data_IF_579511054551
#
_entry.id   IF_579511054551
#
_cell.length_a   1.000
_cell.length_b   1.000
_cell.length_c   1.000
_cell.angle_alpha   90.00
_cell.angle_beta   90.00
_cell.angle_gamma   90.00
#
_symmetry.space_group_name_H-M   'P 1'
#
loop_
_entity.id
_entity.type
_entity.pdbx_description
1 polymer ?
#
# COMPACT_ATOMS: atom_id res chain seq x y z
N UNK A 1 24.58 -10.65 -2.82
CA UNK A 1 23.60 -11.69 -3.43
C UNK A 1 22.73 -12.98 -2.57
N UNK A 2 21.48 -12.83 -3.63
CA UNK A 2 20.63 -13.06 -2.20
C UNK A 2 20.62 -14.91 -1.89
N UNK A 3 20.17 -15.26 -1.03
CA UNK A 3 20.27 -16.57 -0.65
C UNK A 3 19.16 -17.48 -0.76
N UNK A 4 19.49 -18.60 -1.12
CA UNK A 4 18.26 -19.46 -1.89
C UNK A 4 17.80 -20.46 -0.48
N UNK A 5 17.19 -20.51 0.04
CA UNK A 5 16.19 -20.62 1.64
C UNK A 5 15.10 -21.81 1.16
N UNK A 6 14.47 -21.90 0.11
CA UNK A 6 13.85 -23.04 -0.67
C UNK A 6 13.80 -22.87 -2.02
N UNK A 7 12.95 -24.32 -2.56
CA UNK A 7 12.87 -24.50 -4.02
C UNK A 7 12.47 -22.95 -4.79
N UNK A 8 11.42 -22.85 -4.37
CA UNK A 8 10.67 -21.04 -5.15
C UNK A 8 10.95 -19.91 -3.74
N UNK A 9 12.31 -20.19 -3.23
CA UNK A 9 12.36 -18.81 -2.17
C UNK A 9 13.95 -18.21 -2.35
N UNK A 10 14.18 -16.87 -2.32
CA UNK A 10 15.19 -16.18 -2.57
C UNK A 10 14.85 -14.78 -1.27
N UNK A 11 16.10 -14.58 -0.70
CA UNK A 11 16.11 -13.56 0.69
C UNK A 11 17.40 -12.93 0.36
N UNK A 12 16.76 -11.59 0.03
CA UNK A 12 18.15 -10.38 0.48
C UNK A 12 18.34 -10.00 1.73
N UNK A 13 19.40 -10.13 2.34
CA UNK A 13 19.28 -9.54 3.93
C UNK A 13 19.44 -10.68 5.07
N UNK A 14 19.00 -10.09 6.26
CA UNK A 14 19.04 -11.09 7.37
C UNK A 14 17.38 -10.85 7.55
N UNK A 15 16.68 -11.95 7.59
CA UNK A 15 15.12 -11.59 8.00
C UNK A 15 14.79 -12.62 8.73
N UNK A 16 13.98 -12.48 9.65
CA UNK A 16 13.13 -13.24 10.88
C UNK A 16 12.95 -14.92 10.49
N UNK A 17 12.79 -15.91 10.50
CA UNK A 17 12.21 -16.57 10.20
C UNK A 17 10.82 -16.89 10.37
N UNK A 18 10.60 -16.19 11.13
CA UNK A 18 8.55 -16.60 11.58
C UNK A 18 8.46 -15.89 9.77
N UNK A 19 9.28 -14.90 9.17
CA UNK A 19 8.96 -13.77 7.63
C UNK A 19 9.00 -15.10 7.25
N UNK A 20 10.62 -15.92 6.77
CA UNK A 20 10.60 -16.50 5.93
C UNK A 20 9.31 -17.85 5.52
N UNK A 21 9.36 -18.30 7.00
CA UNK A 21 8.35 -19.20 7.16
C UNK A 21 6.77 -18.80 6.30
N UNK A 22 6.01 -17.92 6.82
CA UNK A 22 5.60 -17.32 5.77
C UNK A 22 5.55 -17.26 4.72
N UNK A 23 6.82 -16.55 3.82
CA UNK A 23 6.83 -16.54 2.74
C UNK A 23 7.20 -17.93 2.09
N UNK A 24 7.54 -18.75 2.76
CA UNK A 24 7.42 -20.38 2.19
C UNK A 24 5.95 -20.82 1.55
N UNK A 25 4.90 -20.42 2.56
CA UNK A 25 3.78 -20.53 1.99
C UNK A 25 3.30 -19.98 1.26
N UNK A 26 3.91 -18.94 0.54
CA UNK A 26 3.35 -18.36 -0.71
C UNK A 26 4.06 -18.94 -1.70
N UNK A 27 5.66 -19.06 -1.37
CA UNK A 27 6.24 -19.59 -2.89
C UNK A 27 5.88 -21.35 -3.12
N UNK A 28 5.33 -21.86 -2.61
CA UNK A 28 4.32 -23.51 -2.41
C UNK A 28 3.06 -23.63 -3.30
N UNK A 29 2.44 -22.38 -3.39
CA UNK A 29 0.98 -22.35 -4.31
C UNK A 29 1.62 -22.57 -5.77
N UNK A 30 0.51 -23.50 -6.02
CA UNK A 30 0.68 -24.12 -7.54
C UNK A 30 0.51 -22.96 -8.90
N UNK A 31 0.03 -21.71 -8.58
CA UNK A 31 0.09 -20.20 -9.37
C UNK A 31 1.30 -19.10 -9.55
N UNK A 32 2.03 -19.95 -8.57
CA UNK A 32 3.54 -19.09 -8.09
C UNK A 32 4.50 -19.85 -8.99
N UNK A 33 5.17 -19.15 -10.37
CA UNK A 33 5.79 -19.13 -11.65
C UNK A 33 7.44 -18.49 -11.47
N UNK A 34 8.32 -19.18 -11.39
CA UNK A 34 9.63 -19.07 -10.71
C UNK A 34 10.10 -19.06 -9.32
N UNK A 35 10.05 -17.79 -8.26
CA UNK A 35 10.43 -17.66 -7.07
C UNK A 35 9.74 -16.01 -6.70
N UNK A 36 9.13 -16.62 -5.26
CA UNK A 36 9.16 -15.20 -4.49
C UNK A 36 10.67 -14.92 -4.48
N UNK A 37 11.05 -13.81 -3.84
CA UNK A 37 11.37 -12.71 -3.86
C UNK A 37 11.52 -11.87 -1.95
N UNK A 38 12.21 -12.01 -1.33
CA UNK A 38 11.94 -11.30 0.04
C UNK A 38 12.88 -10.35 0.16
N UNK A 39 12.74 -8.75 0.16
CA UNK A 39 13.56 -7.59 0.03
C UNK A 39 14.21 -7.72 1.62
N UNK A 40 14.79 -6.70 1.58
CA UNK A 40 16.06 -6.93 2.62
C UNK A 40 14.89 -6.18 4.47
N UNK A 41 13.67 -5.81 4.10
CA UNK A 41 13.02 -4.88 4.78
C UNK A 41 11.61 -6.09 4.97
N UNK A 42 11.84 -7.17 4.48
CA UNK A 42 10.69 -8.26 4.92
C UNK A 42 10.46 -8.65 5.70
N UNK A 43 8.98 -8.19 6.46
CA UNK A 43 8.86 -9.14 7.44
C UNK A 43 7.35 -9.32 7.27
N UNK A 44 6.88 -9.72 8.46
CA UNK A 44 5.80 -10.21 8.68
C UNK A 44 4.17 -9.54 8.20
N UNK A 45 3.37 -9.85 7.55
CA UNK A 45 2.38 -9.67 6.99
C UNK A 45 0.58 -10.31 6.99
N UNK A 46 -0.12 -9.79 6.33
CA UNK A 46 -1.47 -10.98 6.30
C UNK A 46 -1.07 -12.21 4.94
N UNK A 47 -1.25 -13.01 5.42
CA UNK A 47 -1.25 -14.19 4.26
C UNK A 47 -0.25 -14.37 3.39
N UNK A 48 0.40 -12.89 2.48
CA UNK A 48 1.90 -12.68 1.98
C UNK A 48 2.71 -11.58 3.05
N UNK A 49 4.01 -11.66 3.08
CA UNK A 49 4.57 -10.88 3.95
C UNK A 49 4.72 -10.06 3.33
N UNK A 50 5.02 -8.60 4.02
CA UNK A 50 5.63 -7.52 3.30
C UNK A 50 7.01 -6.73 2.91
N UNK A 51 7.27 -6.78 1.70
CA UNK A 51 8.24 -6.55 1.48
C UNK A 51 8.67 -7.88 -0.04
N UNK A 52 7.80 -8.38 -0.24
CA UNK A 52 7.53 -9.55 -0.97
C UNK A 52 7.64 -9.31 -2.27
N UNK A 53 8.08 -10.22 -3.17
CA UNK A 53 7.44 -9.96 -4.98
C UNK A 53 7.56 -11.48 -4.81
N UNK A 54 5.70 -11.60 -5.53
CA UNK A 54 5.48 -13.05 -5.49
C UNK A 54 4.62 -13.35 -7.03
N UNK A 55 5.40 -13.92 -7.87
CA UNK A 55 5.19 -13.74 -9.24
C UNK A 55 4.37 -14.91 -9.32
N UNK A 56 2.91 -14.84 -10.14
CA UNK A 56 1.77 -15.49 -10.55
C UNK A 56 1.63 -15.23 -11.78
N UNK A 57 1.05 -16.60 -11.98
CA UNK A 57 0.40 -16.85 -13.63
C UNK A 57 -0.87 -16.74 -13.64
N UNK A 58 -1.33 -16.24 -14.55
CA UNK A 58 -3.41 -16.23 -14.85
C UNK A 58 -3.90 -16.29 -13.26
N UNK A 59 -3.27 -15.50 -11.89
CA UNK A 59 -3.62 -15.52 -10.75
C UNK A 59 -3.38 -14.34 -10.23
N UNK A 60 -4.44 -14.32 -8.98
CA UNK A 60 -4.46 -12.77 -8.26
C UNK A 60 -4.46 -12.98 -6.68
N UNK A 61 -3.59 -13.11 -6.12
CA UNK A 61 -4.21 -12.95 -4.30
C UNK A 61 -4.09 -11.64 -3.75
N UNK A 62 -5.23 -11.09 -3.59
CA UNK A 62 -5.72 -9.92 -3.13
C UNK A 62 -4.73 -9.84 -1.89
N UNK A 63 -4.49 -10.33 -1.10
CA UNK A 63 -3.81 -9.87 0.20
C UNK A 63 -2.72 -9.70 0.01
N UNK A 64 -1.90 -9.93 -1.51
CA UNK A 64 -0.50 -9.98 -1.48
C UNK A 64 -0.64 -8.41 -2.07
N UNK A 65 -1.53 -7.85 -2.98
CA UNK A 65 -1.49 -6.51 -2.73
C UNK A 65 -1.56 -5.79 -2.02
N UNK A 66 -2.05 -6.27 -0.74
CA UNK A 66 -2.00 -5.10 0.57
C UNK A 66 -2.91 -4.55 0.95
N UNK A 67 -3.76 -4.25 2.00
CA UNK A 67 -4.93 -3.28 2.04
C UNK A 67 -4.50 -1.86 1.81
N UNK A 68 -3.68 -1.44 1.57
CA UNK A 68 -3.98 0.23 1.27
C UNK A 68 -3.09 -0.13 -0.06
N UNK A 69 -4.23 -0.22 -1.31
CA UNK A 69 -3.85 -0.44 -2.56
C UNK A 69 -3.13 0.56 -2.88
N UNK A 70 -2.17 0.76 -3.68
CA UNK A 70 -1.83 1.86 -4.10
C UNK A 70 -0.91 2.80 -3.47
N UNK A 71 -0.25 2.08 -2.03
CA UNK A 71 -0.26 2.81 -0.94
C UNK A 71 1.81 3.21 -1.68
N UNK A 72 2.36 4.28 -1.72
CA UNK A 72 3.55 5.08 -2.20
C UNK A 72 3.61 6.16 -2.19
N UNK A 73 5.18 6.38 -2.74
CA UNK A 73 5.71 7.68 -2.36
C UNK A 73 5.97 8.02 -3.68
N UNK A 74 5.83 10.05 -3.53
CA UNK A 74 6.14 10.80 -4.88
C UNK A 74 6.80 11.55 -4.15
N UNK A 75 7.89 11.98 -4.52
CA UNK A 75 9.03 13.25 -3.82
C UNK A 75 9.16 14.26 -5.53
N UNK A 76 8.75 15.41 -5.14
CA UNK A 76 8.88 16.39 -6.24
C UNK A 76 9.87 17.52 -5.78
N UNK A 77 10.85 17.55 -6.44
CA UNK A 77 12.21 18.89 -6.18
C UNK A 77 11.40 19.93 -6.49
N UNK A 78 11.75 20.92 -5.74
CA UNK A 78 11.69 22.46 -5.55
C UNK A 78 12.62 23.13 -6.52
N UNK A 79 12.20 24.69 -6.57
CA UNK A 79 13.41 25.60 -6.97
C UNK A 79 13.98 26.43 -5.39
N UNK A 80 13.89 25.60 -4.22
CA UNK A 80 14.09 26.60 -3.41
C UNK A 80 15.56 25.42 -2.61
N UNK A 81 16.59 26.04 -2.61
CA UNK A 81 17.93 25.62 -1.86
C UNK A 81 18.07 25.43 -0.40
N UNK A 82 18.98 24.59 0.15
CA UNK A 82 18.65 24.50 1.45
C UNK A 82 19.15 25.59 2.14
N UNK A 83 20.41 27.00 1.73
CA UNK A 83 20.83 28.25 1.98
C UNK A 83 19.35 29.21 1.97
N UNK A 84 18.35 28.43 1.78
CA UNK A 84 16.53 29.74 1.16
C UNK A 84 15.87 28.90 2.38
N UNK A 85 15.92 28.08 2.98
CA UNK A 85 15.10 27.70 4.09
C UNK A 85 15.30 28.22 5.59
N UNK A 86 14.26 29.14 5.91
CA UNK A 86 14.37 29.15 7.45
C UNK A 86 14.51 28.19 8.61
N UNK A 87 15.14 28.92 9.46
CA UNK A 87 15.58 28.19 10.81
C UNK A 87 14.59 27.00 11.08
N UNK A 88 13.52 28.04 11.31
CA UNK A 88 12.01 27.32 11.60
C UNK A 88 10.61 27.30 10.47
N UNK A 89 10.82 25.65 10.69
CA UNK A 89 9.79 25.47 9.38
C UNK A 89 8.43 25.23 10.18
N UNK A 90 8.30 24.99 11.93
CA UNK A 90 6.84 24.92 12.54
C UNK A 90 6.11 25.85 11.40
N UNK A 91 6.45 26.84 10.57
CA UNK A 91 4.71 27.80 9.98
C UNK A 91 4.42 27.12 8.72
N UNK A 92 5.69 26.52 8.05
CA UNK A 92 5.27 25.69 6.53
C UNK A 92 4.89 24.29 6.83
N UNK A 93 5.23 23.59 7.93
CA UNK A 93 4.06 22.41 8.31
C UNK A 93 3.34 22.39 8.96
N UNK A 94 3.19 23.85 9.53
CA UNK A 94 1.49 23.96 10.04
C UNK A 94 0.92 24.09 9.16
N UNK A 95 0.85 24.91 7.81
CA UNK A 95 0.14 25.26 6.38
C UNK A 95 -0.08 24.13 5.61
N UNK A 96 0.90 23.04 5.66
CA UNK A 96 1.01 21.91 4.79
C UNK A 96 -0.39 21.00 5.76
N UNK A 97 0.18 20.82 6.94
CA UNK A 97 -0.92 19.82 7.68
C UNK A 97 -2.48 20.13 8.08
N UNK A 98 -2.54 21.67 7.53
CA UNK A 98 -4.21 22.50 7.60
C UNK A 98 -4.62 21.94 5.97
N UNK A 99 -3.27 22.05 4.85
CA UNK A 99 -3.64 21.89 3.24
C UNK A 99 -4.21 20.53 3.28
N UNK A 100 -3.41 19.41 3.85
CA UNK A 100 -3.31 17.93 4.06
C UNK A 100 -3.75 17.60 5.53
N UNK A 101 -5.03 17.51 5.71
CA UNK A 101 -5.45 16.85 7.16
C UNK A 101 -4.61 15.36 7.18
N UNK A 102 -4.37 15.23 8.36
CA UNK A 102 -3.65 13.87 8.74
C UNK A 102 -4.15 12.96 10.21
N UNK A 103 -4.22 11.84 9.69
CA UNK A 103 -5.23 10.78 10.83
C UNK A 103 -6.80 9.98 10.65
N UNK A 104 -6.53 9.04 11.68
CA UNK A 104 -7.14 7.88 11.25
C UNK A 104 -8.90 8.59 10.75
N UNK A 105 -9.65 8.71 9.68
CA UNK A 105 -10.63 9.05 9.24
C UNK A 105 -11.29 10.31 9.45
N UNK A 106 -10.08 11.11 9.31
CA UNK A 106 -9.69 12.69 8.98
C UNK A 106 -10.05 12.64 7.59
N UNK A 107 -10.81 14.20 7.31
CA UNK A 107 -11.39 14.62 6.05
C UNK A 107 -11.47 16.15 5.90
N UNK A 108 -11.56 16.59 5.18
CA UNK A 108 -11.60 18.87 4.99
C UNK A 108 -12.89 19.27 5.26
N UNK A 109 -13.42 17.95 6.33
CA UNK A 109 -15.14 18.43 7.34
C UNK A 109 -15.99 18.74 5.92
N UNK A 110 -15.99 18.75 4.60
CA UNK A 110 -16.95 18.65 3.83
C UNK A 110 -16.43 17.91 2.47
N UNK A 111 -17.53 17.43 1.80
CA UNK A 111 -16.89 17.17 0.26
C UNK A 111 -16.08 18.20 -0.28
N UNK A 112 -14.79 18.11 -1.44
CA UNK A 112 -14.20 19.23 -2.05
C UNK A 112 -14.54 18.80 -3.50
N UNK A 113 -14.30 19.95 -4.06
CA UNK A 113 -15.14 20.17 -5.57
C UNK A 113 -14.25 19.04 -6.33
N UNK A 114 -12.76 19.27 -5.69
CA UNK A 114 -11.45 17.92 -6.43
C UNK A 114 -12.07 16.50 -6.44
N UNK A 115 -12.58 16.12 -4.92
CA UNK A 115 -12.63 15.12 -4.89
C UNK A 115 -14.42 14.26 -5.71
N UNK A 116 -15.33 15.59 -6.07
CA UNK A 116 -16.43 14.89 -6.92
C UNK A 116 -15.83 15.24 -8.30
N UNK A 117 -14.93 15.97 -8.54
CA UNK A 117 -14.42 15.95 -9.93
C UNK A 117 -13.62 15.03 -10.32
N UNK A 118 -12.81 14.18 -9.36
CA UNK A 118 -11.90 13.16 -9.40
C UNK A 118 -13.03 11.82 -9.91
N UNK A 119 -13.82 11.60 -8.64
CA UNK A 119 -14.78 10.45 -8.89
C UNK A 119 -15.56 10.72 -10.08
N UNK A 120 -15.86 11.58 -10.58
CA UNK A 120 -16.75 12.04 -12.07
C UNK A 120 -16.44 11.54 -13.39
N UNK A 121 -15.09 11.63 -13.05
CA UNK A 121 -14.07 11.83 -14.29
C UNK A 121 -13.26 10.46 -14.51
N UNK A 122 -13.25 9.45 -13.26
CA UNK A 122 -12.64 8.48 -13.35
C UNK A 122 -13.64 7.02 -12.47
N UNK A 123 -14.80 6.99 -13.44
CA UNK A 123 -15.79 5.74 -12.92
C UNK A 123 -14.87 4.59 -12.79
N UNK A 124 -14.76 3.88 -11.34
CA UNK A 124 -14.34 2.68 -11.25
C UNK A 124 -14.92 1.67 -12.20
N UNK A 125 -14.40 0.78 -12.61
CA UNK A 125 -15.21 -0.48 -13.47
C UNK A 125 -15.95 -1.45 -12.92
N UNK A 126 -16.73 -0.73 -11.47
CA UNK A 126 -18.04 -1.55 -10.25
C UNK A 126 -18.65 -0.46 -9.43
N UNK A 127 -19.93 -0.03 -9.74
CA UNK A 127 -20.13 0.78 -9.05
C UNK A 127 -19.58 0.57 -7.78
N UNK A 128 -19.29 1.74 -7.07
CA UNK A 128 -19.26 1.80 -5.47
C UNK A 128 -20.32 1.99 -4.67
N UNK A 129 -20.63 1.13 -3.66
CA UNK A 129 -21.34 1.25 -2.97
C UNK A 129 -21.44 2.92 -1.77
N UNK A 130 -22.84 2.98 -1.19
CA UNK A 130 -23.05 4.41 -0.53
C UNK A 130 -21.58 4.30 0.61
N UNK A 131 -21.26 3.31 1.50
CA UNK A 131 -20.14 3.67 2.13
C UNK A 131 -18.73 3.68 1.34
N UNK A 132 -18.77 3.25 0.17
CA UNK A 132 -17.84 3.28 -0.61
C UNK A 132 -17.26 4.35 -1.14
N UNK A 133 -18.63 5.11 -1.71
CA UNK A 133 -18.40 6.55 -2.38
C UNK A 133 -18.49 7.66 -1.33
N UNK A 134 -19.03 7.66 0.09
CA UNK A 134 -18.37 8.07 1.09
C UNK A 134 -17.19 8.28 1.32
N UNK A 135 -16.58 7.43 1.84
CA UNK A 135 -15.51 7.17 2.14
C UNK A 135 -14.20 7.89 1.03
N UNK A 136 -14.49 7.51 -0.38
CA UNK A 136 -13.63 7.83 -1.05
C UNK A 136 -13.95 9.79 -1.25
N UNK A 137 -15.06 10.29 -0.75
CA UNK A 137 -15.26 11.40 -1.05
C UNK A 137 -14.86 12.51 -0.11
N UNK A 138 -14.54 11.88 1.62
CA UNK A 138 -14.66 12.44 2.36
C UNK A 138 -13.10 12.46 2.66
N UNK A 139 -12.36 11.73 2.34
CA UNK A 139 -10.97 11.04 2.49
C UNK A 139 -9.83 11.60 1.33
N UNK A 140 -10.61 11.84 0.62
CA UNK A 140 -9.93 12.45 -0.97
C UNK A 140 -9.01 13.75 -0.44
N UNK A 141 -7.76 13.88 -1.32
CA UNK A 141 -6.40 15.03 -0.36
C UNK A 141 -6.50 14.68 0.77
N UNK A 142 -6.23 13.55 1.69
CA UNK A 142 -5.98 13.73 2.98
C UNK A 142 -4.64 12.88 3.34
N UNK A 143 -3.79 13.18 4.36
CA UNK A 143 -2.57 11.94 4.16
C UNK A 143 -2.74 10.67 4.50
N UNK A 144 -3.77 10.55 5.91
CA UNK A 144 -4.08 9.45 6.39
C UNK A 144 -3.39 9.24 8.15
N UNK A 145 -2.99 7.80 8.19
CA UNK A 145 -2.45 7.54 9.33
C UNK A 145 -1.69 6.34 9.37
N UNK A 146 -0.97 5.93 10.21
CA UNK A 146 0.27 4.87 10.36
C UNK A 146 1.69 5.68 9.62
N UNK A 147 2.01 4.79 8.79
CA UNK A 147 3.64 5.11 8.06
C UNK A 147 2.94 6.24 7.02
N UNK A 148 1.82 7.14 6.84
CA UNK A 148 1.65 7.99 6.03
C UNK A 148 2.40 9.56 6.27
N UNK A 149 3.70 9.60 5.51
CA UNK A 149 4.05 11.34 5.79
C UNK A 149 3.60 12.18 4.87
N UNK A 150 4.31 13.92 4.89
CA UNK A 150 4.40 14.27 4.32
C UNK A 150 6.09 15.05 4.84
N UNK A 151 7.43 14.79 4.58
CA UNK A 151 8.35 15.43 4.89
C UNK A 151 9.10 16.26 3.68
N UNK A 152 9.25 17.66 4.56
CA UNK A 152 10.78 18.58 3.82
C UNK A 152 11.92 17.85 3.77
N UNK A 153 12.70 17.46 2.73
CA UNK A 153 13.87 16.73 2.50
C UNK A 153 14.78 17.77 1.45
N UNK A 154 16.07 17.43 2.30
CA UNK A 154 17.57 18.02 1.10
C UNK A 154 18.46 17.11 0.96
N UNK A 155 18.67 17.05 -0.19
CA UNK A 155 19.32 16.36 -1.27
C UNK A 155 21.15 16.68 -1.17
N UNK A 156 21.76 15.80 -1.64
CA UNK A 156 23.36 15.93 -1.36
C UNK A 156 23.78 17.40 -2.33
N UNK A 157 23.13 17.93 -3.19
CA UNK A 157 23.12 18.86 -4.02
C UNK A 157 22.66 20.20 -3.18
N UNK A 158 22.17 20.21 -1.74
CA UNK A 158 21.54 21.50 -0.95
C UNK A 158 20.01 21.56 -1.84
N UNK A 159 19.40 21.09 -2.71
CA UNK A 159 17.91 20.57 -3.47
C UNK A 159 16.70 20.47 -2.17
N UNK A 160 15.71 21.30 -2.06
CA UNK A 160 15.01 20.82 -1.27
C UNK A 160 13.83 20.15 -2.29
N UNK A 161 13.26 19.10 -1.36
CA UNK A 161 12.47 17.71 -1.88
C UNK A 161 11.20 18.25 -0.87
N UNK A 162 9.66 17.74 -1.56
CA UNK A 162 8.66 17.33 -0.72
C UNK A 162 8.31 16.26 -0.78
N UNK A 163 8.62 15.39 -0.17
CA UNK A 163 7.81 13.81 -0.20
C UNK A 163 7.13 13.56 0.62
N UNK A 164 5.82 12.81 -0.08
CA UNK A 164 4.28 12.38 0.04
C UNK A 164 4.59 11.07 -0.01
N UNK A 165 4.46 10.29 1.94
CA UNK A 165 3.82 8.81 1.55
C UNK A 165 2.33 8.94 1.72
N UNK A 166 1.47 8.42 1.17
CA UNK A 166 -0.15 8.03 1.45
C UNK A 166 -0.24 6.83 0.20
N UNK A 167 -1.44 6.50 0.56
CA UNK A 167 -1.95 5.78 -0.30
C UNK A 167 -3.73 5.95 -0.57
N UNK A 168 -4.65 4.90 -0.89
CA UNK A 168 -5.92 4.75 -1.60
C UNK A 168 -7.08 5.25 -0.45
N UNK A 169 -6.08 4.99 0.98
CA UNK A 169 -7.08 5.81 1.92
C UNK A 169 -8.46 4.44 2.50
N UNK A 170 -9.07 4.66 2.94
CA UNK A 170 -10.31 3.88 3.75
C UNK A 170 -10.91 2.96 2.39
N UNK A 171 -11.55 3.52 1.12
CA UNK A 171 -11.63 2.99 0.27
C UNK A 171 -10.76 2.03 -0.21
N UNK A 172 -9.37 1.82 -0.58
CA UNK A 172 -8.81 0.62 -0.63
C UNK A 172 -8.53 -0.44 0.34
N UNK A 173 -9.16 -0.27 1.32
CA UNK A 173 -8.88 -1.38 2.63
C UNK A 173 -10.54 -1.56 2.46
N UNK A 174 -11.11 -1.16 2.23
CA UNK A 174 -12.80 -1.72 2.24
C UNK A 174 -12.78 -2.69 0.22
N UNK A 175 -11.94 -2.02 -0.45
CA UNK A 175 -11.98 -2.95 -1.46
C UNK A 175 -11.22 -4.36 -1.45
N UNK A 176 -10.49 -4.08 -0.80
CA UNK A 176 -9.04 -5.30 -0.81
C UNK A 176 -9.60 -6.26 0.50
N UNK A 177 -10.33 -5.80 1.48
CA UNK A 177 -11.01 -6.64 2.82
C UNK A 177 -12.37 -7.59 2.34
N UNK A 178 -13.12 -6.45 1.16
CA UNK A 178 -13.98 -7.34 0.19
C UNK A 178 -13.54 -8.93 -0.79
N UNK A 179 -12.44 -8.02 -1.50
CA UNK A 179 -11.79 -9.14 -2.52
C UNK A 179 -11.16 -10.18 -1.71
N UNK A 180 -10.29 -10.19 -0.53
CA UNK A 180 -10.05 -11.01 0.13
C UNK A 180 -11.02 -11.77 0.81
N UNK A 181 -11.98 -11.46 1.11
CA UNK A 181 -13.29 -12.17 1.72
C UNK A 181 -14.14 -13.01 0.48
N UNK A 182 -13.94 -12.61 -0.37
CA UNK A 182 -14.58 -13.59 -1.67
C UNK A 182 -13.71 -14.30 -2.55
N UNK A 183 -12.53 -14.38 -2.56
CA UNK A 183 -11.41 -14.90 -2.74
C UNK A 183 -11.31 -16.27 -2.22
N UNK A 184 -11.38 -15.77 -0.38
CA UNK A 184 -11.64 -17.22 0.19
C UNK A 184 -12.91 -17.68 0.05
N UNK A 185 -13.87 -17.31 0.07
CA UNK A 185 -15.17 -17.90 0.00
C UNK A 185 -15.52 -18.78 -1.35
N UNK A 186 -14.71 -18.57 -2.86
CA UNK A 186 -14.63 -19.17 -3.95
C UNK A 186 -13.76 -20.35 -3.93
N UNK A 187 -12.67 -20.11 -3.23
CA UNK A 187 -11.75 -21.40 -2.88
C UNK A 187 -12.16 -22.52 -1.89
N UNK A 188 -13.31 -21.98 -0.94
CA UNK A 188 -14.04 -22.77 0.34
C UNK A 188 -15.46 -23.43 -0.66
N UNK A 189 -15.92 -22.93 -1.51
CA UNK A 189 -16.85 -23.40 -2.56
C UNK A 189 -16.54 -24.18 -3.26
N UNK A 190 -15.13 -24.07 -4.04
CA UNK A 190 -14.43 -25.16 -4.76
C UNK A 190 -13.53 -26.26 -4.26
N UNK A 191 -13.77 -25.98 -3.14
CA UNK A 191 -13.28 -27.22 -2.12
C UNK A 191 -11.47 -27.46 -2.15
N UNK A 192 -11.01 -26.24 -2.44
CA UNK A 192 -9.51 -25.89 -2.62
C UNK A 192 -8.82 -26.04 -1.04
N UNK A 193 -8.19 -26.68 -0.77
CA UNK A 193 -7.72 -26.20 0.38
C UNK A 193 -6.45 -25.59 0.94
N UNK A 194 -5.85 -24.59 1.55
CA UNK A 194 -4.76 -23.84 0.87
C UNK A 194 -4.16 -24.18 2.51
N UNK A 195 -2.43 -24.33 2.78
CA UNK A 195 -2.23 -23.85 3.67
C UNK A 195 -1.92 -22.94 4.75
N UNK A 196 -2.20 -21.55 3.99
CA UNK A 196 -3.13 -20.57 4.30
C UNK A 196 -4.01 -20.01 3.91
N UNK A 197 -5.38 -19.25 4.51
CA UNK A 197 -5.94 -19.00 4.08
C UNK A 197 -6.35 -17.99 3.80
N UNK A 198 -5.09 -16.87 4.40
CA UNK A 198 -5.05 -15.48 3.59
C UNK A 198 -4.39 -15.32 2.24
N UNK A 199 -4.05 -16.47 1.84
CA UNK A 199 -3.38 -16.59 0.24
C UNK A 199 -4.49 -17.07 -0.86
N UNK A 200 -5.28 -16.88 0.06
CA UNK A 200 -6.11 -16.91 -1.00
C UNK A 200 -6.57 -15.94 -2.60
N UNK A 201 -6.61 -17.05 -3.27
CA UNK A 201 -6.73 -16.14 -4.96
C UNK A 201 -7.97 -15.92 -6.19
N UNK A 202 -7.56 -15.49 -6.98
CA UNK A 202 -8.75 -15.69 -8.18
C UNK A 202 -7.71 -15.97 -9.54
N UNK A 203 -8.17 -16.93 -10.45
CA UNK A 203 -8.04 -17.24 -11.47
C UNK A 203 -8.69 -16.64 -12.44
#
# INVERSE_FOLDING_TARGET
MPRRVDDKLLVWGEIEENTIAQARKAARLPIVEGHVALMPDAHIGIGATIGSVIPTENAVIPSAVGVDIGCGMVAVRTDVRQDQLPDDLKPLLRKIAHAVPAGVGKGHGRVTKAAEAWLGSRKPPRDLSDKQTKTTLEQFGTLGSGNHFLEVAVDEDGRTWIVLHSGSRGIGNQLATMHISKAKKDMKRALVSLGDPDLAYFV
#
